data_IF_128792963517
#
_entry.id   IF_128792963517
#
_cell.length_a   1.000
_cell.length_b   1.000
_cell.length_c   1.000
_cell.angle_alpha   90.00
_cell.angle_beta   90.00
_cell.angle_gamma   90.00
#
_symmetry.space_group_name_H-M   'P 1'
#
loop_
_entity.id
_entity.type
_entity.pdbx_description
1 polymer ?
#
# COMPACT_ATOMS: atom_id res chain seq x y z
N UNK A 1 32.08 10.94 46.14
CA UNK A 1 31.12 11.62 45.91
C UNK A 1 29.98 11.59 44.44
N UNK A 2 30.98 11.40 43.63
CA UNK A 2 30.63 11.44 42.16
C UNK A 2 29.37 10.69 41.44
N UNK A 3 29.79 9.38 42.24
CA UNK A 3 28.99 7.95 41.74
C UNK A 3 27.39 8.10 42.33
N UNK A 4 26.35 8.61 43.51
CA UNK A 4 25.32 8.96 43.73
C UNK A 4 24.49 10.32 42.78
N UNK A 5 25.49 11.30 42.54
CA UNK A 5 24.87 12.46 41.48
C UNK A 5 24.84 12.07 40.29
N UNK A 6 25.84 11.10 39.83
CA UNK A 6 25.73 10.28 38.14
C UNK A 6 24.35 9.42 38.22
N UNK A 7 23.91 9.03 39.12
CA UNK A 7 23.00 7.45 39.45
C UNK A 7 21.86 8.60 38.84
N UNK A 8 21.83 9.38 40.20
CA UNK A 8 20.34 10.42 40.18
C UNK A 8 20.21 11.02 38.64
N UNK A 9 21.46 11.55 37.97
CA UNK A 9 21.26 12.77 36.83
C UNK A 9 20.56 11.13 35.98
N UNK A 10 21.26 10.20 35.84
CA UNK A 10 21.21 9.08 34.49
C UNK A 10 19.70 8.64 34.98
N UNK A 11 19.21 8.58 36.23
CA UNK A 11 17.84 8.04 36.17
C UNK A 11 16.77 9.11 35.57
N UNK A 12 17.29 10.29 36.24
CA UNK A 12 16.25 11.20 35.57
C UNK A 12 16.11 11.71 34.41
N UNK A 13 17.21 11.13 33.64
CA UNK A 13 17.38 11.31 31.82
C UNK A 13 16.44 10.52 31.48
N UNK A 14 16.63 9.12 31.78
CA UNK A 14 15.89 7.65 31.62
C UNK A 14 14.18 8.08 31.73
N UNK A 15 13.80 8.51 32.62
CA UNK A 15 12.54 8.71 33.09
C UNK A 15 11.83 9.74 32.09
N UNK A 16 12.79 11.67 31.79
CA UNK A 16 12.29 11.74 30.85
C UNK A 16 12.07 11.93 29.31
N UNK A 17 13.43 11.15 29.04
CA UNK A 17 12.97 9.87 27.95
C UNK A 17 11.97 9.10 27.20
N UNK A 18 11.54 8.09 28.64
CA UNK A 18 10.58 7.33 28.52
C UNK A 18 9.16 8.24 28.50
N UNK A 19 9.15 9.60 29.38
CA UNK A 19 8.10 10.04 29.37
C UNK A 19 7.67 11.16 27.87
N UNK A 20 8.79 11.65 27.60
CA UNK A 20 9.23 12.09 26.32
C UNK A 20 8.34 11.04 24.97
N UNK A 21 9.33 9.64 25.14
CA UNK A 21 8.63 8.99 24.30
C UNK A 21 6.81 8.45 24.38
N UNK A 22 6.46 8.32 25.60
CA UNK A 22 5.13 8.24 25.96
C UNK A 22 4.40 8.97 25.18
N UNK A 23 5.17 10.46 25.51
CA UNK A 23 3.90 11.79 24.78
C UNK A 23 3.90 11.69 23.47
N UNK A 24 4.86 11.25 22.23
CA UNK A 24 5.16 11.41 21.37
C UNK A 24 4.59 10.29 20.60
N UNK A 25 4.67 9.15 21.28
CA UNK A 25 3.42 8.24 20.95
C UNK A 25 2.37 8.07 20.81
N UNK A 26 1.57 8.67 22.11
CA UNK A 26 0.30 9.46 22.08
C UNK A 26 -0.42 10.42 21.26
N UNK A 27 0.50 11.05 20.63
CA UNK A 27 0.34 12.12 19.92
C UNK A 27 0.65 11.50 18.94
N UNK A 28 1.53 10.58 18.59
CA UNK A 28 1.03 9.86 17.20
C UNK A 28 0.08 9.02 16.95
N UNK A 29 -0.50 8.46 17.99
CA UNK A 29 -1.57 7.17 18.27
C UNK A 29 -2.66 8.36 17.80
N UNK A 30 -2.83 9.43 18.61
CA UNK A 30 -3.65 10.94 18.30
C UNK A 30 -4.03 11.41 17.09
N UNK A 31 -2.98 11.43 16.11
CA UNK A 31 -2.86 12.35 14.96
C UNK A 31 -2.92 11.02 14.01
N UNK A 32 -2.40 10.00 13.77
CA UNK A 32 -2.61 8.85 12.56
C UNK A 32 -2.81 8.53 11.64
N UNK A 33 -4.42 9.86 11.60
CA UNK A 33 -5.12 9.42 10.49
C UNK A 33 -5.00 10.47 9.28
N UNK A 34 -3.79 11.55 10.41
CA UNK A 34 -3.60 13.04 9.65
C UNK A 34 -2.11 13.23 9.40
N UNK A 35 -1.30 11.87 9.58
CA UNK A 35 0.19 11.47 9.17
C UNK A 35 0.16 11.04 7.87
N UNK A 36 -0.76 10.21 7.43
CA UNK A 36 -0.74 9.75 5.76
C UNK A 36 -0.39 11.04 4.77
N UNK A 37 -1.03 11.71 4.40
CA UNK A 37 -0.75 13.11 3.50
C UNK A 37 0.30 13.83 3.61
N UNK A 38 1.05 13.60 5.09
CA UNK A 38 2.53 14.39 5.34
C UNK A 38 3.61 12.90 4.62
N UNK A 39 3.24 11.82 4.48
CA UNK A 39 4.31 10.49 4.25
C UNK A 39 4.47 10.65 3.25
N UNK A 40 3.26 10.78 2.27
CA UNK A 40 2.61 10.64 0.74
C UNK A 40 3.27 11.76 0.69
N UNK A 41 3.23 13.23 1.00
CA UNK A 41 3.89 14.08 0.99
C UNK A 41 5.45 14.41 0.52
N UNK A 42 5.94 13.74 1.76
CA UNK A 42 7.56 13.26 1.54
C UNK A 42 8.01 12.37 0.38
N UNK A 43 7.00 11.49 0.43
CA UNK A 43 7.45 10.54 -1.14
C UNK A 43 7.11 11.65 -2.20
N UNK A 44 6.33 11.79 -2.20
CA UNK A 44 6.12 12.68 -3.65
C UNK A 44 7.28 13.70 -4.03
N UNK A 45 7.81 14.29 -2.56
CA UNK A 45 9.09 15.26 -2.80
C UNK A 45 10.39 14.52 -2.86
N UNK A 46 10.82 13.55 -2.50
CA UNK A 46 11.56 12.44 -3.24
C UNK A 46 11.96 11.78 -4.66
N UNK A 47 10.12 11.80 -5.19
CA UNK A 47 10.09 11.49 -6.14
C UNK A 47 10.32 12.41 -7.50
N UNK A 48 9.94 13.38 -7.41
CA UNK A 48 10.33 15.04 -7.94
C UNK A 48 11.13 16.07 -7.82
N UNK A 49 11.87 15.80 -6.56
CA UNK A 49 13.29 16.89 -6.51
C UNK A 49 14.00 16.59 -7.52
N UNK A 50 14.60 15.49 -7.78
CA UNK A 50 15.20 15.46 -9.34
C UNK A 50 14.96 15.79 -10.59
N UNK A 51 13.54 15.62 -11.15
CA UNK A 51 12.87 16.86 -12.21
C UNK A 51 12.94 18.01 -11.72
N UNK A 52 12.87 18.91 -10.67
CA UNK A 52 13.10 20.09 -10.14
C UNK A 52 14.26 20.25 -10.31
N UNK A 53 15.39 19.39 -9.82
CA UNK A 53 16.58 19.73 -9.91
C UNK A 53 17.09 19.85 -11.50
N UNK A 54 16.71 19.17 -11.78
CA UNK A 54 16.85 18.77 -13.79
C UNK A 54 16.72 20.26 -14.34
N UNK A 55 15.46 20.70 -14.06
CA UNK A 55 14.56 21.52 -15.22
C UNK A 55 14.99 23.08 -14.38
N UNK A 56 15.80 23.09 -12.81
CA UNK A 56 16.29 24.77 -12.74
C UNK A 56 17.22 24.50 -13.19
N UNK A 57 18.45 23.00 -13.53
CA UNK A 57 19.54 23.45 -14.35
C UNK A 57 19.27 24.09 -15.52
N UNK A 58 17.96 23.70 -16.26
CA UNK A 58 17.81 24.26 -17.50
C UNK A 58 17.54 25.33 -17.78
N UNK A 59 17.64 26.24 -16.68
CA UNK A 59 17.16 27.39 -16.65
C UNK A 59 15.81 28.46 -15.98
N UNK A 60 15.23 27.05 -15.59
CA UNK A 60 13.57 27.68 -14.98
C UNK A 60 13.68 27.95 -13.49
N UNK A 61 12.76 28.70 -13.35
CA UNK A 61 13.10 29.56 -11.69
C UNK A 61 12.49 27.74 -10.96
N UNK A 62 12.52 28.11 -9.40
CA UNK A 62 12.59 26.84 -9.24
C UNK A 62 10.96 26.83 -8.81
N UNK A 63 10.24 27.88 -8.83
CA UNK A 63 8.55 27.83 -8.72
C UNK A 63 7.96 27.46 -10.38
N UNK A 64 8.50 28.14 -11.11
CA UNK A 64 8.38 27.62 -12.32
C UNK A 64 8.62 25.78 -12.40
N UNK A 65 9.74 25.64 -12.53
CA UNK A 65 9.81 23.75 -12.64
C UNK A 65 8.82 23.34 -11.50
N UNK A 66 8.95 23.55 -10.11
CA UNK A 66 6.98 22.95 -9.57
C UNK A 66 6.23 23.17 -10.34
N UNK A 67 5.76 24.50 -10.73
CA UNK A 67 4.30 24.30 -11.26
C UNK A 67 4.12 23.86 -12.32
N UNK A 68 5.24 23.46 -13.45
CA UNK A 68 5.19 22.44 -14.29
C UNK A 68 5.76 20.91 -14.11
N UNK A 69 6.10 20.47 -13.00
CA UNK A 69 6.43 18.68 -12.49
C UNK A 69 4.85 18.46 -12.35
N UNK A 70 3.92 19.71 -11.13
CA UNK A 70 2.94 19.37 -10.89
C UNK A 70 1.83 19.36 -11.86
N UNK A 71 1.50 20.09 -12.63
CA UNK A 71 0.91 19.89 -14.16
C UNK A 71 0.75 18.66 -15.06
N UNK A 72 2.13 18.19 -15.22
CA UNK A 72 2.56 17.14 -15.59
C UNK A 72 1.78 16.12 -14.94
N UNK A 73 2.08 16.03 -13.63
CA UNK A 73 1.62 14.54 -13.23
C UNK A 73 0.34 14.68 -12.82
N UNK A 74 -0.49 15.86 -12.86
CA UNK A 74 -2.13 16.17 -12.58
C UNK A 74 -2.71 15.59 -13.48
N UNK A 75 -1.84 16.02 -14.76
CA UNK A 75 -2.58 15.60 -16.22
C UNK A 75 -2.68 14.02 -16.48
N UNK A 76 -1.24 13.15 -16.20
CA UNK A 76 -0.83 12.17 -16.29
C UNK A 76 -1.74 11.39 -15.35
N UNK A 77 -1.99 11.72 -13.73
CA UNK A 77 -3.29 10.80 -13.32
C UNK A 77 -4.22 11.26 -13.65
N UNK A 78 -5.01 12.62 -14.51
CA UNK A 78 -5.92 12.85 -14.68
C UNK A 78 -6.37 11.49 -16.02
N UNK A 79 -4.93 11.13 -16.90
CA UNK A 79 -5.61 10.40 -17.71
C UNK A 79 -5.19 8.98 -17.72
N UNK A 80 -4.51 8.79 -16.41
CA UNK A 80 -4.66 7.68 -16.02
C UNK A 80 -5.77 7.18 -14.99
N UNK A 81 -6.43 8.10 -14.31
CA UNK A 81 -7.68 7.91 -13.87
C UNK A 81 -8.67 7.52 -14.95
N UNK A 82 -8.85 8.26 -16.17
CA UNK A 82 -9.37 8.18 -16.64
C UNK A 82 -9.39 6.94 -17.23
N UNK A 83 -8.82 6.15 -17.80
CA UNK A 83 -8.77 4.65 -18.68
C UNK A 83 -8.71 3.54 -17.56
N UNK A 84 -8.47 4.16 -16.31
CA UNK A 84 -8.28 2.95 -15.17
C UNK A 84 -9.73 3.12 -14.75
N UNK A 85 -10.07 3.62 -14.49
CA UNK A 85 -11.58 3.93 -13.21
C UNK A 85 -12.69 3.68 -14.18
N UNK A 86 -12.69 3.93 -15.62
CA UNK A 86 -13.79 3.05 -16.05
C UNK A 86 -14.20 1.72 -16.19
N UNK A 87 -12.53 0.81 -15.94
CA UNK A 87 -12.29 -0.95 -16.30
C UNK A 87 -12.55 -0.86 -14.58
N UNK A 88 -11.93 -0.17 -14.10
CA UNK A 88 -12.34 -0.76 -12.70
C UNK A 88 -13.99 -0.71 -12.23
N UNK A 89 -14.73 0.13 -12.37
CA UNK A 89 -16.29 0.53 -12.31
C UNK A 89 -16.88 -0.81 -13.24
N UNK A 90 -16.23 -1.37 -13.69
CA UNK A 90 -16.71 -2.42 -14.85
C UNK A 90 -16.46 -3.78 -14.09
N UNK A 91 -15.49 -4.00 -14.07
CA UNK A 91 -15.01 -5.08 -13.06
C UNK A 91 -15.88 -5.28 -11.50
N UNK A 92 -15.91 -4.35 -10.68
CA UNK A 92 -16.76 -4.10 -9.44
C UNK A 92 -17.85 -3.77 -9.97
N UNK A 93 -18.62 -4.11 -10.97
CA UNK A 93 -20.42 -4.29 -11.38
C UNK A 93 -20.40 -5.51 -11.20
N UNK A 94 -19.57 -5.96 -12.50
CA UNK A 94 -19.65 -7.66 -12.07
C UNK A 94 -18.82 -8.35 -11.18
N UNK A 95 -18.04 -7.69 -10.33
CA UNK A 95 -18.20 -8.92 -8.96
C UNK A 95 -19.78 -8.63 -8.14
N UNK A 96 -20.05 -7.46 -8.44
CA UNK A 96 -21.46 -7.69 -7.81
C UNK A 96 -22.63 -8.16 -8.46
N UNK A 97 -22.61 -8.52 -9.41
CA UNK A 97 -23.48 -9.27 -10.69
C UNK A 97 -22.98 -10.84 -9.96
N UNK A 98 -21.94 -11.53 -9.95
CA UNK A 98 -21.41 -12.44 -9.93
C UNK A 98 -21.04 -13.03 -8.11
N UNK A 99 -21.11 -11.98 -7.15
CA UNK A 99 -21.02 -12.40 -6.46
C UNK A 99 -22.62 -13.47 -5.39
N UNK A 100 -23.83 -12.85 -5.98
CA UNK A 100 -24.86 -13.88 -5.74
C UNK A 100 -25.39 -15.41 -6.24
N UNK A 101 -24.07 -15.38 -7.42
CA UNK A 101 -24.60 -16.49 -8.44
C UNK A 101 -23.04 -17.24 -7.75
N UNK A 102 -22.45 -16.99 -7.46
CA UNK A 102 -21.02 -17.66 -6.72
C UNK A 102 -21.52 -18.28 -4.88
N UNK A 103 -22.17 -17.48 -4.52
CA UNK A 103 -23.40 -18.10 -3.51
C UNK A 103 -24.19 -19.10 -3.81
N UNK A 104 -24.95 -18.84 -4.50
CA UNK A 104 -25.94 -20.00 -4.97
C UNK A 104 -24.99 -21.16 -5.39
N UNK A 105 -24.04 -21.31 -6.25
CA UNK A 105 -23.48 -22.44 -6.20
C UNK A 105 -22.72 -22.93 -5.67
N UNK A 106 -22.25 -22.40 -4.91
CA UNK A 106 -21.81 -23.09 -3.37
C UNK A 106 -22.56 -23.36 -2.36
N UNK A 107 -23.79 -22.43 -2.53
CA UNK A 107 -25.06 -23.27 -1.77
C UNK A 107 -25.43 -24.99 -2.40
N UNK A 108 -25.52 -25.35 -3.86
CA UNK A 108 -25.78 -25.72 -4.61
C UNK A 108 -24.93 -26.85 -4.23
N UNK A 109 -23.70 -26.88 -4.41
CA UNK A 109 -22.76 -27.89 -4.18
C UNK A 109 -22.85 -28.23 -2.95
N UNK A 110 -23.18 -27.40 -1.48
CA UNK A 110 -23.21 -27.95 -0.56
C UNK A 110 -24.42 -28.55 -0.28
N UNK A 111 -25.62 -28.20 -0.83
CA UNK A 111 -26.95 -29.63 -0.89
C UNK A 111 -26.64 -30.83 -1.58
N UNK A 112 -25.82 -30.94 -2.69
CA UNK A 112 -25.66 -31.85 -3.22
C UNK A 112 -24.74 -32.91 -2.88
N UNK A 113 -23.48 -32.31 -1.75
CA UNK A 113 -22.43 -32.78 -1.04
C UNK A 113 -23.41 -33.73 0.05
N UNK A 114 -24.48 -33.17 0.68
CA UNK A 114 -25.04 -33.35 1.95
C UNK A 114 -25.95 -34.14 1.34
N UNK A 115 -26.59 -34.49 0.07
CA UNK A 115 -27.40 -35.01 -0.33
C UNK A 115 -26.77 -36.75 -0.98
N UNK A 116 -25.59 -36.70 -1.49
CA UNK A 116 -24.61 -37.79 -1.54
C UNK A 116 -24.53 -38.43 0.14
N UNK A 117 -24.18 -37.74 1.11
CA UNK A 117 -23.39 -38.66 2.12
C UNK A 117 -25.08 -38.34 3.30
N UNK A 118 -25.96 -38.36 2.91
CA UNK A 118 -27.70 -38.64 3.77
C UNK A 118 -27.63 -39.84 2.89
N UNK A 119 -27.19 -40.37 1.88
CA UNK A 119 -27.40 -42.08 1.97
C UNK A 119 -26.65 -42.68 2.81
N UNK A 120 -25.18 -42.29 2.91
CA UNK A 120 -24.55 -42.89 4.05
C UNK A 120 -25.08 -42.24 5.42
N UNK A 121 -24.73 -43.86 6.54
CA UNK A 121 -24.85 -43.65 7.98
C UNK A 121 -24.09 -42.73 8.70
N UNK A 122 -23.87 -41.53 8.50
CA UNK A 122 -22.93 -40.87 9.32
C UNK A 122 -23.45 -40.85 10.51
N UNK A 123 -22.74 -40.68 11.98
CA UNK A 123 -22.87 -40.10 12.79
C UNK A 123 -23.22 -39.11 12.95
N UNK A 124 -24.49 -38.18 13.93
CA UNK A 124 -25.08 -37.49 13.96
C UNK A 124 -23.80 -36.16 14.28
N UNK A 125 -22.85 -36.24 14.97
CA UNK A 125 -21.56 -35.32 15.35
C UNK A 125 -21.11 -34.52 13.81
N UNK A 126 -20.86 -35.91 13.22
CA UNK A 126 -20.03 -35.44 11.55
C UNK A 126 -21.29 -34.66 10.76
N UNK A 127 -22.51 -34.94 10.27
CA UNK A 127 -23.30 -34.25 9.92
C UNK A 127 -22.98 -32.76 9.97
N UNK A 128 -23.08 -32.58 11.70
CA UNK A 128 -23.37 -30.61 12.13
C UNK A 128 -21.76 -30.20 12.51
N UNK A 129 -20.79 -31.09 12.02
CA UNK A 129 -19.64 -30.62 11.78
C UNK A 129 -19.66 -29.87 10.33
N UNK A 130 -20.17 -30.97 9.45
CA UNK A 130 -19.74 -30.58 8.08
C UNK A 130 -20.90 -29.23 7.22
N UNK A 131 -22.08 -29.31 8.09
CA UNK A 131 -22.87 -28.14 8.01
C UNK A 131 -22.78 -27.17 8.67
N UNK A 132 -21.87 -26.86 9.87
CA UNK A 132 -21.28 -26.01 10.41
C UNK A 132 -19.82 -25.31 9.60
N UNK A 133 -19.28 -26.36 8.75
CA UNK A 133 -18.23 -25.69 8.29
C UNK A 133 -18.47 -25.29 6.71
N UNK A 134 -19.63 -25.41 6.25
CA UNK A 134 -20.63 -24.99 5.30
C UNK A 134 -20.84 -23.34 5.21
N UNK A 135 -21.35 -23.14 6.39
CA UNK A 135 -22.11 -21.94 6.61
C UNK A 135 -21.12 -21.00 7.35
N UNK A 136 -19.86 -21.86 7.60
CA UNK A 136 -18.92 -20.98 7.94
C UNK A 136 -17.79 -20.56 6.75
N UNK A 137 -17.88 -21.18 5.71
CA UNK A 137 -17.30 -20.90 4.63
C UNK A 137 -18.12 -20.16 3.95
N UNK A 138 -19.74 -20.10 4.13
CA UNK A 138 -20.53 -19.22 3.33
C UNK A 138 -20.31 -17.61 4.38
N UNK A 139 -19.76 -17.57 5.46
CA UNK A 139 -19.80 -16.53 6.22
C UNK A 139 -18.43 -16.26 5.94
N UNK A 140 -17.34 -16.58 5.73
CA UNK A 140 -16.14 -16.17 5.60
C UNK A 140 -15.87 -15.65 3.77
N UNK A 141 -16.33 -15.91 2.84
CA UNK A 141 -16.88 -15.54 1.45
C UNK A 141 -17.44 -14.26 1.43
N UNK A 142 -18.99 -14.36 2.40
CA UNK A 142 -19.63 -13.29 2.27
C UNK A 142 -18.95 -11.56 2.94
N UNK A 143 -17.83 -12.32 4.17
CA UNK A 143 -17.16 -11.26 5.40
C UNK A 143 -15.91 -10.68 3.76
N UNK A 144 -15.11 -11.48 3.15
CA UNK A 144 -14.46 -10.89 2.33
C UNK A 144 -14.67 -10.12 1.32
N UNK A 145 -15.68 -10.64 0.61
CA UNK A 145 -16.62 -9.52 -0.58
C UNK A 145 -16.79 -8.07 -0.01
N UNK A 146 -17.60 -8.03 1.58
CA UNK A 146 -18.11 -7.10 1.79
C UNK A 146 -16.60 -5.91 2.60
N UNK A 147 -15.83 -6.75 3.30
CA UNK A 147 -14.48 -6.61 3.48
C UNK A 147 -13.67 -5.81 2.16
N UNK A 148 -13.53 -6.40 1.40
CA UNK A 148 -13.20 -5.72 -0.26
C UNK A 148 -14.15 -4.45 -0.98
N UNK A 149 -15.19 -4.50 -0.33
CA UNK A 149 -15.91 -3.57 -0.81
C UNK A 149 -15.71 -2.32 -0.11
N UNK A 150 -16.29 -2.49 1.62
CA UNK A 150 -15.51 -1.48 2.58
C UNK A 150 -13.64 -1.21 2.46
N UNK A 151 -13.11 -1.92 2.14
CA UNK A 151 -11.86 -1.49 1.67
C UNK A 151 -11.88 -0.60 0.50
N UNK A 152 -12.47 -0.76 -0.77
CA UNK A 152 -12.76 0.25 -1.42
C UNK A 152 -13.71 1.91 -1.66
N UNK A 153 -14.33 1.47 -0.59
CA UNK A 153 -14.95 2.67 -0.12
C UNK A 153 -14.00 3.67 1.02
N UNK A 154 -13.50 2.79 1.66
CA UNK A 154 -11.94 2.98 2.40
C UNK A 154 -10.92 3.94 1.76
N UNK A 155 -10.96 3.66 0.66
CA UNK A 155 -10.09 4.53 -0.56
C UNK A 155 -10.50 5.97 -1.00
N UNK A 156 -12.03 6.05 -0.75
CA UNK A 156 -12.78 7.36 -0.80
C UNK A 156 -12.03 8.05 0.46
N UNK A 157 -11.84 7.46 1.38
CA UNK A 157 -11.50 8.32 2.72
C UNK A 157 -10.03 8.98 2.09
N UNK A 158 -8.84 8.07 1.85
CA UNK A 158 -7.93 8.46 1.58
C UNK A 158 -7.72 9.66 0.19
N UNK A 159 -8.27 9.77 -0.05
CA UNK A 159 -9.08 10.51 -1.20
C UNK A 159 -8.55 11.92 -0.83
N UNK A 160 -8.93 12.36 0.54
CA UNK A 160 -8.41 13.77 0.90
C UNK A 160 -7.15 13.72 1.26
N UNK A 161 -6.16 12.45 1.74
CA UNK A 161 -4.71 12.17 1.78
C UNK A 161 -4.04 12.42 0.46
N UNK A 162 -4.87 12.26 -0.59
CA UNK A 162 -4.29 11.90 -1.81
C UNK A 162 -3.98 13.75 -2.85
N UNK A 163 -5.43 13.81 -1.83
CA UNK A 163 -5.08 15.55 -2.56
C UNK A 163 -4.05 16.61 -1.62
N UNK A 164 -4.77 16.30 -0.59
CA UNK A 164 -3.38 16.98 0.52
C UNK A 164 -1.65 16.95 0.18
N UNK A 165 -1.74 15.84 0.32
CA UNK A 165 -0.64 14.85 -0.07
C UNK A 165 0.55 16.02 -1.41
N UNK A 166 0.22 16.25 -2.59
CA UNK A 166 0.74 16.87 -3.68
C UNK A 166 0.67 18.33 -3.30
N UNK A 167 0.02 19.26 -2.70
CA UNK A 167 -0.17 20.20 -1.73
C UNK A 167 0.96 20.64 -1.03
N UNK A 168 1.26 19.52 -0.03
CA UNK A 168 2.19 19.17 1.05
C UNK A 168 3.54 19.43 0.27
N UNK A 169 3.53 18.11 -0.43
CA UNK A 169 4.69 18.34 -1.31
C UNK A 169 5.68 19.41 -2.11
N UNK A 170 4.75 20.28 -2.47
CA UNK A 170 5.02 21.32 -3.27
C UNK A 170 5.67 22.17 -2.27
N UNK A 171 5.07 22.70 -0.80
CA UNK A 171 5.74 23.19 -0.03
C UNK A 171 6.91 22.76 0.31
N UNK A 172 6.74 21.42 0.94
CA UNK A 172 8.17 21.03 0.95
C UNK A 172 9.02 21.10 -0.19
N UNK A 173 9.09 21.17 -0.83
CA UNK A 173 10.13 20.76 -2.11
C UNK A 173 10.66 22.46 -2.30
N UNK A 174 9.66 23.30 -2.47
CA UNK A 174 9.82 25.17 -2.49
C UNK A 174 10.56 25.48 -1.22
N UNK A 175 10.35 25.10 0.05
CA UNK A 175 11.00 25.49 1.21
C UNK A 175 12.05 25.07 1.74
N UNK A 176 12.41 23.58 1.02
CA UNK A 176 13.76 22.91 1.42
C UNK A 176 14.69 23.24 2.00
N UNK A 177 15.55 24.40 1.74
CA UNK A 177 15.97 24.97 2.30
C UNK A 177 15.78 25.71 4.00
N UNK A 178 14.42 26.21 3.69
CA UNK A 178 14.56 26.77 4.60
C UNK A 178 14.28 25.75 6.31
N UNK A 179 13.62 24.43 5.62
CA UNK A 179 13.51 23.78 6.46
C UNK A 179 14.42 23.02 6.92
N UNK A 180 15.32 22.79 6.06
CA UNK A 180 17.10 22.20 6.56
C UNK A 180 17.77 23.25 7.77
N UNK A 181 17.61 24.47 7.14
CA UNK A 181 18.46 25.47 7.90
C UNK A 181 17.31 25.77 9.40
N UNK A 182 16.40 25.84 9.40
CA UNK A 182 15.40 25.51 10.85
C UNK A 182 15.98 24.30 11.54
N UNK A 183 15.87 23.00 10.82
CA UNK A 183 16.47 22.11 11.65
C UNK A 183 17.90 21.54 12.09
N UNK A 184 19.08 22.63 11.39
CA UNK A 184 20.19 22.77 11.62
C UNK A 184 20.20 23.80 12.75
N UNK A 185 18.87 24.79 13.28
CA UNK A 185 19.45 25.39 14.28
C UNK A 185 19.20 24.44 16.07
N UNK A 186 18.84 22.90 15.50
CA UNK A 186 18.36 22.69 16.34
C UNK A 186 19.65 22.06 17.05
N UNK A 187 20.72 21.82 15.74
CA UNK A 187 21.71 20.59 16.12
C UNK A 187 23.14 21.46 16.59
N UNK A 188 23.78 21.53 18.18
CA UNK A 188 24.75 22.42 19.12
C UNK A 188 25.80 22.13 17.88
N UNK A 189 26.33 23.62 17.60
CA UNK A 189 27.01 23.89 17.03
C UNK A 189 28.54 23.48 16.95
N UNK A 190 29.11 22.92 17.71
CA UNK A 190 30.17 21.48 17.20
C UNK A 190 30.03 20.54 16.33
N UNK A 191 28.52 19.92 16.62
CA UNK A 191 28.50 18.73 16.01
C UNK A 191 27.77 18.95 14.36
N UNK A 192 27.36 19.86 14.00
CA UNK A 192 26.38 20.65 13.09
C UNK A 192 26.84 20.16 11.76
N UNK A 193 28.16 20.39 11.62
CA UNK A 193 29.04 20.29 10.16
C UNK A 193 28.77 18.51 9.65
N UNK A 194 29.10 17.39 10.63
CA UNK A 194 28.74 16.31 10.68
C UNK A 194 27.88 15.79 10.43
N UNK A 195 26.95 16.37 11.83
CA UNK A 195 24.96 16.05 11.24
C UNK A 195 24.64 16.08 10.32
N UNK A 196 24.77 17.55 9.34
CA UNK A 196 24.62 18.14 8.37
C UNK A 196 24.71 17.18 6.95
N UNK A 197 25.81 16.67 6.99
CA UNK A 197 26.37 16.29 6.00
C UNK A 197 25.71 14.72 6.17
N UNK A 198 25.56 13.66 7.46
CA UNK A 198 25.59 12.44 7.47
C UNK A 198 23.60 12.69 6.64
N UNK A 199 22.86 13.58 7.40
CA UNK A 199 21.89 13.58 6.71
C UNK A 199 21.80 13.94 5.37
N UNK A 200 22.66 14.26 5.07
CA UNK A 200 22.47 14.55 2.96
C UNK A 200 22.59 13.20 2.43
N UNK A 201 23.48 12.54 3.39
CA UNK A 201 23.94 10.90 2.86
C UNK A 201 22.73 10.24 2.78
N UNK A 202 22.01 10.48 3.76
CA UNK A 202 20.69 9.90 4.52
C UNK A 202 20.04 10.03 3.29
N UNK A 203 19.53 11.00 3.03
CA UNK A 203 18.73 11.57 2.05
C UNK A 203 18.82 11.38 0.68
N UNK A 204 19.90 10.90 0.32
CA UNK A 204 20.66 10.77 -0.51
C UNK A 204 20.11 8.80 -1.08
N UNK A 205 20.39 8.04 0.08
CA UNK A 205 20.14 6.68 0.15
C UNK A 205 18.47 6.39 0.06
N UNK A 206 18.12 7.37 1.09
CA UNK A 206 16.08 7.65 1.11
C UNK A 206 15.21 7.77 -0.20
N UNK A 207 16.10 8.73 -0.39
CA UNK A 207 15.66 9.42 -2.59
C UNK A 207 15.52 8.13 -3.63
N UNK A 208 16.88 7.51 -3.54
CA UNK A 208 16.87 6.61 -4.31
C UNK A 208 16.15 5.36 -4.19
N UNK A 209 15.84 4.72 -2.66
CA UNK A 209 15.06 3.79 -2.32
C UNK A 209 14.04 3.60 -2.12
N UNK A 210 12.97 4.99 -2.42
CA UNK A 210 12.10 5.74 -2.81
C UNK A 210 11.22 5.61 -3.98
N UNK A 211 12.31 6.28 -4.94
CA UNK A 211 11.87 6.06 -6.68
C UNK A 211 12.45 4.93 -7.18
N UNK A 212 13.04 3.83 -7.13
CA UNK A 212 13.80 2.47 -7.33
C UNK A 212 12.37 1.74 -6.72
N UNK A 213 11.65 2.19 -5.66
CA UNK A 213 10.65 0.64 -5.10
C UNK A 213 9.35 1.64 -5.85
N UNK A 214 9.15 2.59 -5.98
CA UNK A 214 7.80 3.16 -7.17
C UNK A 214 7.98 2.77 -8.33
N UNK A 215 9.11 2.68 -9.13
CA UNK A 215 9.23 1.77 -9.91
C UNK A 215 9.23 0.80 -10.39
N UNK A 216 9.73 0.00 -9.60
CA UNK A 216 8.92 -1.91 -8.78
C UNK A 216 7.69 -1.76 -8.62
N UNK A 217 7.30 -1.06 -8.23
CA UNK A 217 5.98 -1.06 -7.85
C UNK A 217 4.93 -0.96 -9.16
N UNK A 218 5.21 -0.34 -10.33
CA UNK A 218 4.61 0.23 -11.31
C UNK A 218 5.17 -1.01 -12.36
N UNK A 219 6.17 -1.22 -12.03
CA UNK A 219 6.38 -2.18 -13.46
C UNK A 219 5.85 -3.71 -12.60
N UNK A 220 6.23 -4.23 -11.47
CA UNK A 220 5.24 -5.04 -11.27
C UNK A 220 3.57 -5.34 -11.42
N UNK A 221 3.36 -3.98 -10.65
CA UNK A 221 1.68 -3.89 -11.09
C UNK A 221 1.23 -4.02 -12.71
N UNK A 222 1.75 -3.61 -13.61
CA UNK A 222 1.62 -3.30 -14.86
C UNK A 222 2.34 -4.90 -15.52
N UNK A 223 3.13 -6.06 -15.04
CA UNK A 223 3.47 -6.83 -15.50
C UNK A 223 2.37 -7.90 -15.25
N UNK A 224 1.73 -7.74 -13.55
CA UNK A 224 0.89 -8.79 -13.10
C UNK A 224 -0.83 -8.38 -14.35
N UNK A 225 -0.54 -7.46 -13.96
CA UNK A 225 -2.04 -6.95 -14.85
C UNK A 225 -1.68 -7.69 -16.42
N UNK A 226 -0.89 -7.44 -16.75
CA UNK A 226 -1.03 -8.07 -18.53
C UNK A 226 -0.81 -9.80 -18.44
N UNK A 227 0.16 -10.05 -17.36
CA UNK A 227 -0.40 -11.92 -17.12
C UNK A 227 -1.44 -12.20 -16.69
N UNK A 228 -1.94 -11.48 -15.61
CA UNK A 228 -3.25 -12.06 -15.76
C UNK A 228 -4.81 -12.07 -16.78
N UNK A 229 -4.33 -11.11 -17.45
CA UNK A 229 -5.04 -10.55 -19.24
C UNK A 229 -5.08 -11.72 -19.47
N UNK A 230 -3.25 -11.81 -19.74
CA UNK A 230 -3.35 -13.27 -21.24
C UNK A 230 -3.95 -14.41 -20.45
N UNK A 231 -4.00 -14.74 -19.68
CA UNK A 231 -4.60 -15.97 -18.72
C UNK A 231 -6.08 -15.76 -18.62
N UNK A 232 -6.34 -14.87 -19.23
CA UNK A 232 -8.05 -14.58 -18.77
C UNK A 232 -8.50 -14.39 -17.75
N UNK A 233 -8.27 -13.83 -16.82
CA UNK A 233 -8.58 -13.91 -15.20
C UNK A 233 -9.16 -12.87 -15.47
N UNK A 234 -10.42 -12.69 -14.10
CA UNK A 234 -11.15 -11.61 -14.17
C UNK A 234 -10.32 -10.71 -13.35
N UNK A 235 -11.04 -9.44 -13.11
CA UNK A 235 -10.02 -8.23 -12.41
C UNK A 235 -8.54 -8.05 -12.76
N UNK A 236 -8.40 -8.55 -13.82
CA UNK A 236 -6.63 -8.34 -14.18
C UNK A 236 -6.08 -7.15 -13.66
N UNK A 237 -6.91 -5.65 -14.11
CA UNK A 237 -6.64 -4.49 -13.42
C UNK A 237 -6.91 -3.99 -12.23
N UNK A 238 -7.41 -4.54 -11.66
CA UNK A 238 -7.79 -4.26 -9.94
C UNK A 238 -6.89 -5.31 -9.64
N UNK A 239 -6.43 -6.54 -9.70
CA UNK A 239 -5.28 -7.44 -9.51
C UNK A 239 -4.51 -6.63 -9.19
N UNK A 240 -3.88 -6.53 -10.33
CA UNK A 240 -2.43 -5.76 -10.60
C UNK A 240 -2.34 -4.49 -10.11
N UNK A 241 -3.03 -3.42 -10.15
CA UNK A 241 -3.35 -2.34 -8.93
C UNK A 241 -2.62 -3.04 -7.62
N UNK A 242 -3.68 -3.57 -7.24
CA UNK A 242 -3.33 -4.31 -5.67
C UNK A 242 -1.86 -4.48 -5.58
N UNK A 243 -1.55 -5.54 -6.58
CA UNK A 243 -0.15 -6.30 -6.43
C UNK A 243 0.76 -4.77 -6.33
N UNK A 244 0.84 -3.85 -7.82
CA UNK A 244 1.66 -2.76 -7.84
C UNK A 244 1.44 -1.72 -6.10
N UNK A 245 0.55 -2.11 -5.71
CA UNK A 245 0.34 -0.79 -4.11
C UNK A 245 0.91 -1.73 -3.42
N UNK A 246 0.35 -3.19 -2.90
CA UNK A 246 1.07 -3.82 -2.33
C UNK A 246 3.02 -4.09 -2.18
N UNK A 247 3.41 -4.01 -3.37
CA UNK A 247 4.92 -3.66 -3.85
C UNK A 247 5.67 -2.45 -3.23
N UNK A 248 4.51 -1.22 -3.14
CA UNK A 248 5.43 -0.47 -1.53
C UNK A 248 6.22 -1.26 -0.79
N UNK A 249 5.73 -2.08 -0.01
CA UNK A 249 6.53 -2.90 0.83
C UNK A 249 6.87 -4.03 0.80
N UNK A 250 8.37 -3.93 0.09
CA UNK A 250 9.33 -5.16 -0.05
C UNK A 250 9.04 -6.75 0.57
N UNK A 251 9.64 -7.43 -0.30
CA UNK A 251 8.67 -9.18 0.46
C UNK A 251 7.83 -9.21 0.69
N UNK A 252 6.51 -7.82 1.14
CA UNK A 252 5.68 -8.63 1.19
C UNK A 252 4.48 -8.23 0.42
N UNK A 253 4.79 -7.30 -0.30
CA UNK A 253 3.99 -6.87 -1.16
C UNK A 253 3.48 -8.11 -2.11
N UNK A 254 4.90 -9.03 -2.36
CA UNK A 254 4.75 -10.20 -3.50
C UNK A 254 3.31 -10.98 -3.03
N UNK A 255 3.70 -11.30 -1.67
CA UNK A 255 2.04 -12.09 -0.66
C UNK A 255 1.18 -11.76 -0.61
N UNK A 256 0.79 -10.09 -0.56
CA UNK A 256 -0.27 -9.85 -0.33
C UNK A 256 -0.84 -9.42 -1.66
N UNK A 257 -0.48 -9.06 -3.03
CA UNK A 257 -0.96 -9.17 -4.31
C UNK A 257 -1.00 -10.83 -4.91
N UNK A 258 -0.54 -11.60 -4.45
CA UNK A 258 -0.29 -13.01 -4.78
C UNK A 258 -1.76 -13.82 -4.20
N UNK A 259 -2.51 -13.42 -3.08
CA UNK A 259 -3.57 -13.60 -2.39
C UNK A 259 -4.80 -13.96 -3.09
N UNK A 260 -4.99 -12.58 -3.31
CA UNK A 260 -6.16 -12.63 -4.02
C UNK A 260 -6.30 -12.91 -5.26
N UNK A 261 -5.19 -12.88 -6.34
CA UNK A 261 -4.52 -12.84 -7.87
C UNK A 261 -5.17 -14.62 -7.69
N UNK A 262 -4.40 -15.56 -6.79
CA UNK A 262 -4.87 -16.55 -6.28
C UNK A 262 -5.90 -17.41 -6.34
N UNK A 263 -6.61 -16.48 -5.38
CA UNK A 263 -7.99 -16.74 -4.99
C UNK A 263 -8.83 -16.33 -5.80
N UNK A 264 -8.90 -15.81 -7.03
CA UNK A 264 -9.68 -15.60 -8.38
C UNK A 264 -9.34 -16.88 -9.36
N UNK A 265 -7.96 -16.95 -9.24
CA UNK A 265 -7.55 -18.04 -10.44
C UNK A 265 -8.42 -19.44 -9.53
N UNK A 266 -7.99 -19.94 -8.43
CA UNK A 266 -8.36 -21.04 -7.82
C UNK A 266 -10.07 -21.37 -7.80
N UNK A 267 -10.80 -20.05 -8.34
CA UNK A 267 -12.20 -20.28 -8.17
C UNK A 267 -12.56 -20.44 -9.42
N UNK A 268 -11.70 -20.27 -10.61
CA UNK A 268 -11.47 -20.85 -12.25
C UNK A 268 -11.46 -22.44 -12.69
N UNK A 269 -10.32 -22.76 -11.95
CA UNK A 269 -9.66 -23.97 -11.75
C UNK A 269 -8.19 -24.16 -11.55
N UNK A 270 -7.48 -25.38 -10.97
CA UNK A 270 -6.39 -25.53 -10.14
C UNK A 270 -5.73 -25.27 -11.09
N UNK A 271 -5.92 -25.70 -12.72
CA UNK A 271 -4.33 -25.44 -13.76
C UNK A 271 -4.60 -23.84 -13.56
N UNK A 272 -5.82 -23.13 -13.59
CA UNK A 272 -5.07 -21.81 -13.86
C UNK A 272 -4.72 -21.28 -12.45
N UNK A 273 -4.55 -22.05 -11.73
CA UNK A 273 -4.57 -21.28 -10.16
C UNK A 273 -2.70 -21.47 -10.40
N UNK A 274 -2.22 -22.50 -10.67
CA UNK A 274 -1.10 -22.97 -11.00
C UNK A 274 -0.44 -22.05 -11.95
N UNK A 275 -1.08 -22.13 -13.18
CA UNK A 275 -0.02 -20.98 -14.21
C UNK A 275 -0.50 -19.20 -13.39
N UNK A 276 -1.02 -18.83 -12.60
CA UNK A 276 -1.03 -17.66 -11.96
C UNK A 276 0.23 -17.73 -10.81
N UNK A 277 -0.12 -18.75 -10.19
CA UNK A 277 1.57 -18.69 -9.42
C UNK A 277 2.81 -18.72 -10.01
N UNK A 278 2.92 -19.46 -11.10
CA UNK A 278 4.23 -19.47 -12.05
C UNK A 278 4.04 -17.89 -12.42
N UNK A 279 2.99 -17.43 -13.14
CA UNK A 279 3.19 -16.07 -13.69
C UNK A 279 3.96 -15.16 -12.42
N UNK A 280 3.41 -15.44 -11.72
CA UNK A 280 3.63 -14.08 -10.09
C UNK A 280 5.18 -14.63 -9.76
N UNK A 281 5.36 -15.97 -9.90
CA UNK A 281 6.71 -16.58 -8.89
C UNK A 281 7.84 -15.67 -10.22
N UNK A 282 7.30 -15.75 -11.16
CA UNK A 282 8.14 -15.33 -12.58
C UNK A 282 8.51 -13.89 -12.17
N UNK A 283 7.51 -13.25 -12.27
CA UNK A 283 7.49 -11.47 -12.19
C UNK A 283 8.40 -11.38 -11.15
N UNK A 284 8.17 -12.32 -9.84
CA UNK A 284 9.21 -11.70 -8.76
C UNK A 284 10.04 -12.25 -8.53
N UNK A 285 11.33 -12.99 -9.86
CA UNK A 285 12.62 -13.03 -10.24
C UNK A 285 12.99 -11.54 -10.93
N UNK A 286 12.18 -10.78 -11.60
CA UNK A 286 12.15 -9.67 -12.19
C UNK A 286 12.52 -8.59 -11.19
N UNK A 287 12.32 -8.49 -9.35
CA UNK A 287 12.38 -7.47 -8.62
C UNK A 287 14.10 -7.83 -8.46
#
# INVERSE_FOLDING_TARGET
>A
MGTVADWFNRHRRLLGAAVLLALVSLAVWRIRGVLLPFVLAIVLSYLFNPLVKLLVKKGFSRTAALVFIYVVFFLTVAVGVGLVIPTVVFELNRLAEFVPQYFAQVQEMAYEFQARYSEVQLPQAVRQAIDDAVLTVQGKLLGLVSSAAQSILGVFSAFFSLIVAPVLSFYLLRDVDGLRAGLGRFIPSRDRRGTLKLLSEIDGVVAGFVRGQLIVASIVGSLVTLALFLLNIRFAVILGIVAGVAEVIPYFGPFIGAIPALAVAASTSTLTAIKVLVALTAIQQLE
#
